data_IF_916077812407
#
_entry.id   IF_916077812407
#
_cell.length_a   1.000
_cell.length_b   1.000
_cell.length_c   1.000
_cell.angle_alpha   90.00
_cell.angle_beta   90.00
_cell.angle_gamma   90.00
#
_symmetry.space_group_name_H-M   'P 1'
#
loop_
_entity.id
_entity.type
_entity.pdbx_description
1 polymer ?
#
# COMPACT_ATOMS: atom_id res chain seq x y z
N UNK A 1 -13.05 -1.36 2.10
CA UNK A 1 -12.74 -0.19 2.37
C UNK A 1 -11.99 0.76 0.93
N UNK A 2 -12.48 1.80 0.77
CA UNK A 2 -12.82 2.71 -0.67
C UNK A 2 -11.52 3.72 0.32
N UNK A 3 -10.87 4.54 -1.38
CA UNK A 3 -10.51 5.99 -1.08
C UNK A 3 -11.54 6.73 -0.12
N UNK A 4 -12.09 7.14 -0.78
CA UNK A 4 -13.65 7.71 -0.23
C UNK A 4 -14.10 7.89 1.43
N UNK A 5 -13.78 6.54 1.50
CA UNK A 5 -14.43 5.98 3.14
C UNK A 5 -12.98 6.76 3.93
N UNK A 6 -11.99 6.60 3.53
CA UNK A 6 -10.79 7.68 4.00
C UNK A 6 -10.92 9.17 4.34
N UNK A 7 -10.73 8.79 3.09
CA UNK A 7 -11.19 11.11 2.91
C UNK A 7 -12.69 11.71 3.89
N UNK A 8 -13.57 10.99 4.07
CA UNK A 8 -14.71 11.25 4.78
C UNK A 8 -14.09 11.35 6.12
N UNK A 9 -13.75 10.08 6.74
CA UNK A 9 -12.71 9.98 8.04
C UNK A 9 -12.06 11.06 8.46
N UNK A 10 -10.99 11.31 7.79
CA UNK A 10 -10.07 12.58 7.37
C UNK A 10 -11.10 13.78 7.79
N UNK A 11 -11.79 13.99 7.09
CA UNK A 11 -12.83 15.45 7.09
C UNK A 11 -13.57 15.89 8.62
N UNK A 12 -14.33 14.53 8.91
CA UNK A 12 -14.32 13.78 10.19
C UNK A 12 -13.60 14.53 11.71
N UNK A 13 -12.05 13.97 11.44
CA UNK A 13 -11.06 14.91 11.95
C UNK A 13 -10.81 16.18 12.45
N UNK A 14 -11.29 16.31 11.30
CA UNK A 14 -10.61 17.60 10.64
C UNK A 14 -11.47 18.89 11.07
N UNK A 15 -13.02 18.39 10.88
CA UNK A 15 -14.59 19.38 11.34
C UNK A 15 -14.41 19.72 10.11
N UNK A 16 -14.42 19.22 9.41
CA UNK A 16 -14.48 19.75 7.57
C UNK A 16 -15.63 19.10 7.16
N UNK A 17 -16.68 19.82 6.17
CA UNK A 17 -17.37 19.21 5.33
C UNK A 17 -17.41 18.33 4.76
N UNK A 18 -18.36 17.35 4.82
CA UNK A 18 -18.02 15.61 3.94
C UNK A 18 -18.87 15.55 2.88
N UNK A 19 -18.85 16.53 2.01
CA UNK A 19 -19.25 16.59 0.67
C UNK A 19 -18.34 16.43 -0.44
N UNK A 20 -17.76 15.32 -0.89
CA UNK A 20 -16.54 14.99 -1.95
C UNK A 20 -17.49 15.33 -3.49
N UNK A 21 -18.65 15.48 -3.28
CA UNK A 21 -19.73 15.02 -4.91
C UNK A 21 -19.25 16.47 -5.68
N UNK A 22 -18.38 17.46 -4.57
CA UNK A 22 -18.34 18.83 -5.36
C UNK A 22 -16.57 19.23 -5.14
N UNK A 23 -16.09 19.28 -6.38
CA UNK A 23 -14.73 19.83 -6.58
C UNK A 23 -14.19 21.29 -5.35
N UNK A 24 -14.10 21.27 -4.32
CA UNK A 24 -13.63 22.14 -3.59
C UNK A 24 -12.13 22.20 -3.28
N UNK A 25 -11.55 23.67 -3.22
CA UNK A 25 -10.04 23.33 -2.90
C UNK A 25 -9.58 22.85 -2.24
N UNK A 26 -10.71 22.62 -1.02
CA UNK A 26 -10.41 21.55 0.22
C UNK A 26 -10.42 20.16 0.28
N UNK A 27 -11.39 19.97 -0.36
CA UNK A 27 -11.84 18.91 -1.44
C UNK A 27 -10.53 17.86 -2.00
N UNK A 28 -10.13 18.43 -2.74
CA UNK A 28 -8.67 18.30 -3.67
C UNK A 28 -7.62 18.69 -2.93
N UNK A 29 -7.30 19.01 -1.94
CA UNK A 29 -6.14 19.26 -0.99
C UNK A 29 -6.18 17.78 0.17
N UNK A 30 -7.51 17.43 0.01
CA UNK A 30 -7.64 15.72 1.45
C UNK A 30 -7.50 14.80 0.43
N UNK A 31 -7.77 14.87 -1.13
CA UNK A 31 -7.54 14.22 -1.94
C UNK A 31 -6.30 13.65 -2.03
N UNK A 32 -5.16 14.48 -2.51
CA UNK A 32 -4.29 14.69 -2.95
C UNK A 32 -3.48 14.29 -1.50
N UNK A 33 -3.84 14.34 0.11
CA UNK A 33 -3.39 13.99 0.87
C UNK A 33 -3.58 12.45 1.39
N UNK A 34 -4.96 12.17 1.02
CA UNK A 34 -5.19 10.98 0.65
C UNK A 34 -4.33 9.56 -0.49
N UNK A 35 -3.92 9.93 -1.03
CA UNK A 35 -2.84 9.79 -1.88
C UNK A 35 -1.63 9.10 -1.36
N UNK A 36 -1.21 10.26 -1.17
CA UNK A 36 0.50 10.85 -0.49
C UNK A 36 0.61 9.41 0.54
N UNK A 37 -0.47 9.46 1.64
CA UNK A 37 -0.97 8.61 2.76
C UNK A 37 -0.86 7.42 2.80
N UNK A 38 -2.03 6.74 2.08
CA UNK A 38 -2.17 5.49 1.06
C UNK A 38 -1.04 4.71 0.56
N UNK A 39 0.02 5.57 -0.12
CA UNK A 39 0.82 5.33 -0.97
C UNK A 39 1.71 4.85 0.01
N UNK A 40 2.48 5.80 0.54
CA UNK A 40 3.29 6.10 1.68
C UNK A 40 3.45 4.52 3.10
N UNK A 41 2.07 4.10 3.33
CA UNK A 41 1.25 3.10 4.27
C UNK A 41 1.76 1.97 3.25
N UNK A 42 1.34 1.73 2.07
CA UNK A 42 1.67 0.73 1.31
C UNK A 42 2.62 0.34 0.51
N UNK A 43 4.24 1.11 0.96
CA UNK A 43 5.42 1.74 0.60
C UNK A 43 6.27 0.46 1.68
N UNK A 44 5.51 1.07 3.14
CA UNK A 44 6.62 0.97 4.25
C UNK A 44 6.03 -0.08 4.95
N UNK A 45 4.17 -0.45 4.83
CA UNK A 45 4.08 -0.87 6.42
C UNK A 45 2.88 -2.67 5.28
N UNK A 46 2.27 -2.44 4.03
CA UNK A 46 1.85 -3.29 3.63
C UNK A 46 2.80 -3.89 2.39
N UNK A 47 2.58 -5.25 2.63
CA UNK A 47 2.56 -6.35 1.74
C UNK A 47 1.46 -7.38 1.42
N UNK A 48 0.88 -6.40 0.73
CA UNK A 48 0.30 -7.28 -0.72
C UNK A 48 0.62 -8.33 -1.82
N UNK A 49 -0.02 -9.46 -1.58
CA UNK A 49 0.95 -10.55 -2.61
C UNK A 49 -0.26 -10.76 -3.59
N UNK A 50 0.37 -11.08 -4.78
CA UNK A 50 0.11 -11.74 -6.16
C UNK A 50 -0.07 -12.67 -6.65
N UNK A 51 0.01 -13.57 -7.60
CA UNK A 51 0.59 -14.70 -7.84
C UNK A 51 -0.44 -14.43 -9.39
N UNK A 52 0.74 -14.77 -10.20
CA UNK A 52 0.31 -14.65 -11.97
C UNK A 52 1.15 -15.75 -12.56
N UNK A 53 0.85 -15.80 -13.99
CA UNK A 53 1.80 -16.29 -14.93
C UNK A 53 2.35 -15.33 -15.57
N UNK A 54 3.43 -15.49 -16.15
CA UNK A 54 4.45 -14.51 -16.78
C UNK A 54 5.07 -15.20 -17.90
N UNK A 55 5.37 -15.30 -18.95
CA UNK A 55 6.34 -15.58 -20.01
C UNK A 55 7.73 -15.11 -20.07
N UNK A 56 8.53 -15.88 -19.67
CA UNK A 56 10.60 -15.52 -20.23
C UNK A 56 10.38 -15.37 -21.82
N UNK A 57 10.97 -14.42 -21.90
CA UNK A 57 11.49 -14.11 -23.79
C UNK A 57 12.99 -13.95 -23.41
N UNK A 58 14.00 -14.78 -23.93
CA UNK A 58 15.44 -14.43 -23.64
C UNK A 58 15.42 -14.26 -22.67
N UNK A 59 15.15 -15.52 -21.65
CA UNK A 59 15.61 -15.55 -20.33
C UNK A 59 14.88 -14.48 -19.05
N UNK A 60 14.36 -13.18 -19.77
CA UNK A 60 13.74 -11.98 -19.42
C UNK A 60 12.23 -11.92 -19.09
N UNK A 61 12.15 -11.52 -17.79
CA UNK A 61 10.69 -11.40 -17.50
C UNK A 61 10.37 -9.83 -17.29
N UNK A 62 9.93 -8.90 -17.81
CA UNK A 62 9.44 -7.27 -17.47
C UNK A 62 8.64 -6.98 -16.74
N UNK A 63 8.45 -6.12 -15.13
CA UNK A 63 7.43 -5.69 -14.64
C UNK A 63 6.40 -5.49 -15.47
N UNK A 64 6.47 -4.87 -16.32
CA UNK A 64 4.94 -4.37 -17.57
C UNK A 64 4.36 -5.22 -17.76
N UNK A 65 5.37 -6.77 -17.96
CA UNK A 65 4.45 -7.83 -18.02
C UNK A 65 3.64 -8.15 -17.42
N UNK A 66 3.74 -7.75 -16.08
CA UNK A 66 2.72 -8.01 -15.09
C UNK A 66 1.21 -7.34 -14.55
N UNK A 67 0.46 -7.91 -14.41
CA UNK A 67 -0.69 -6.76 -14.21
C UNK A 67 -0.63 -6.32 -13.11
N UNK A 68 0.15 -6.43 -12.10
CA UNK A 68 0.45 -5.42 -11.01
C UNK A 68 1.54 -4.47 -10.98
N UNK A 69 1.51 -3.22 -9.99
CA UNK A 69 2.59 -2.66 -10.15
C UNK A 69 3.61 -3.15 -9.07
N UNK A 70 4.89 -3.79 -9.58
CA UNK A 70 5.28 -4.47 -8.55
C UNK A 70 6.19 -3.86 -7.51
N UNK A 71 6.08 -4.15 -6.74
CA UNK A 71 7.35 -3.89 -5.32
C UNK A 71 8.13 -4.79 -4.51
N UNK A 72 8.36 -5.64 -4.83
CA UNK A 72 9.48 -6.76 -5.11
C UNK A 72 8.88 -8.16 -5.83
N UNK A 73 9.69 -8.91 -5.96
CA UNK A 73 9.11 -10.67 -6.28
C UNK A 73 9.86 -11.55 -5.29
N UNK A 74 9.00 -12.30 -4.69
CA UNK A 74 8.93 -13.20 -3.35
C UNK A 74 9.47 -14.14 -4.01
N UNK A 75 8.99 -14.37 -5.10
CA UNK A 75 9.07 -16.05 -5.47
C UNK A 75 9.20 -16.30 -7.23
N UNK A 76 9.73 -17.08 -7.91
CA UNK A 76 9.78 -17.64 -9.09
C UNK A 76 9.51 -18.62 -9.15
N UNK A 77 8.60 -19.61 -9.91
CA UNK A 77 8.51 -20.86 -10.37
C UNK A 77 8.50 -21.50 -11.72
N UNK A 78 8.74 -22.61 -11.68
CA UNK A 78 8.52 -23.36 -12.81
C UNK A 78 8.44 -24.29 -12.55
N UNK A 79 6.92 -24.95 -13.42
CA UNK A 79 6.44 -26.52 -13.07
C UNK A 79 6.17 -26.98 -11.43
N UNK A 80 5.77 -25.75 -10.48
CA UNK A 80 5.72 -26.03 -9.27
C UNK A 80 7.07 -25.89 -8.25
N UNK A 81 8.45 -25.64 -9.11
CA UNK A 81 9.51 -25.64 -7.95
C UNK A 81 10.06 -24.24 -8.38
N UNK A 82 10.61 -23.64 -7.37
CA UNK A 82 11.21 -22.31 -7.37
C UNK A 82 12.50 -22.65 -8.04
N UNK A 83 12.74 -21.15 -8.79
CA UNK A 83 14.23 -21.12 -9.36
C UNK A 83 14.85 -19.47 -9.10
N UNK A 84 15.88 -19.75 -9.35
CA UNK A 84 16.43 -18.50 -8.93
C UNK A 84 16.09 -17.18 -9.50
N UNK A 85 16.16 -16.29 -9.41
CA UNK A 85 16.53 -15.23 -10.56
C UNK A 85 17.37 -13.95 -9.86
N UNK A 86 17.45 -12.94 -10.74
CA UNK A 86 17.99 -11.79 -10.50
C UNK A 86 17.29 -10.74 -10.94
N UNK A 87 16.74 -9.74 -10.30
CA UNK A 87 16.16 -8.45 -10.31
C UNK A 87 17.29 -7.45 -11.05
N UNK A 88 16.74 -6.59 -11.59
CA UNK A 88 17.07 -5.28 -12.41
C UNK A 88 16.37 -3.92 -12.90
N UNK A 89 16.25 -3.19 -12.75
CA UNK A 89 14.97 -1.83 -12.79
C UNK A 89 14.07 -2.40 -13.24
N UNK A 90 13.75 -3.16 -14.08
CA UNK A 90 12.80 -3.47 -15.51
C UNK A 90 12.52 -4.40 -15.82
N UNK A 91 13.05 -5.41 -15.32
CA UNK A 91 13.02 -7.03 -15.46
C UNK A 91 13.96 -7.59 -14.58
N UNK A 92 13.25 -8.80 -14.69
CA UNK A 92 13.83 -10.38 -13.68
C UNK A 92 14.66 -11.09 -14.74
N UNK A 93 15.86 -11.77 -14.68
CA UNK A 93 16.27 -12.89 -15.38
C UNK A 93 15.66 -14.38 -14.45
N UNK A 94 15.70 -15.09 -15.44
CA UNK A 94 15.38 -16.54 -15.01
C UNK A 94 16.04 -17.59 -15.89
N UNK A 95 16.61 -18.48 -15.93
CA UNK A 95 18.01 -19.53 -16.33
C UNK A 95 17.22 -19.83 -18.00
N UNK A 96 15.98 -19.90 -18.45
CA UNK A 96 15.16 -20.66 -19.88
C UNK A 96 14.00 -19.77 -20.04
N UNK A 97 13.59 -19.84 -21.44
CA UNK A 97 12.79 -19.46 -22.23
C UNK A 97 11.37 -20.26 -21.42
N UNK A 98 9.98 -19.76 -21.16
CA UNK A 98 9.05 -20.41 -20.95
C UNK A 98 8.13 -19.70 -19.94
N UNK A 99 6.86 -20.40 -19.57
CA UNK A 99 5.81 -20.20 -18.42
C UNK A 99 6.47 -20.10 -17.08
N UNK A 100 6.17 -18.86 -16.11
CA UNK A 100 6.56 -18.92 -14.94
C UNK A 100 5.52 -18.81 -14.21
N UNK A 101 5.14 -19.38 -13.03
CA UNK A 101 4.47 -18.58 -11.76
C UNK A 101 4.95 -17.89 -11.18
N UNK A 102 4.95 -16.47 -11.13
CA UNK A 102 5.58 -15.52 -10.31
C UNK A 102 4.93 -15.07 -9.48
N UNK A 103 5.12 -15.12 -8.11
CA UNK A 103 4.92 -14.75 -6.77
C UNK A 103 5.35 -13.45 -6.33
N UNK A 104 4.96 -12.01 -6.32
CA UNK A 104 5.25 -10.95 -6.22
C UNK A 104 4.83 -9.87 -5.40
N UNK A 105 5.20 -8.70 -4.19
CA UNK A 105 4.40 -7.88 -3.57
C UNK A 105 4.28 -6.57 -4.47
N UNK A 106 3.25 -6.15 -4.54
CA UNK A 106 2.77 -5.14 -5.45
C UNK A 106 2.51 -3.47 -4.91
N UNK A 107 2.46 -2.94 -5.72
CA UNK A 107 1.73 -1.19 -5.09
C UNK A 107 0.10 -1.32 -5.13
N UNK A 108 -0.72 -1.33 -4.08
CA UNK A 108 -1.83 -0.68 -4.07
C UNK A 108 -2.18 0.11 -5.58
N UNK A 109 -3.55 0.00 -6.36
CA UNK A 109 -4.22 0.86 -6.98
C UNK A 109 -4.50 2.09 -6.08
N UNK A 110 -4.25 3.08 -6.12
CA UNK A 110 -4.75 4.22 -5.57
C UNK A 110 -6.13 5.10 -5.88
N UNK A 111 -6.70 4.40 -6.96
CA UNK A 111 -7.79 4.83 -7.91
C UNK A 111 -9.38 5.36 -6.81
N UNK A 112 -9.75 6.56 -7.54
CA UNK A 112 -11.19 6.72 -7.01
C UNK A 112 -12.69 5.40 -7.36
N UNK A 113 -13.23 5.42 -6.69
CA UNK A 113 -14.38 4.43 -6.57
C UNK A 113 -13.88 2.73 -6.44
N UNK A 114 -12.17 2.51 -6.64
CA UNK A 114 -11.73 1.32 -6.47
C UNK A 114 -11.29 0.84 -4.88
N UNK A 115 -12.05 -0.15 -4.92
CA UNK A 115 -11.64 -1.15 -3.09
C UNK A 115 -10.34 -1.00 -2.95
N UNK A 116 -9.49 -0.66 -2.01
CA UNK A 116 -7.94 -0.66 -1.53
C UNK A 116 -7.41 -1.70 -1.27
N UNK A 117 -6.89 -2.53 -2.00
CA UNK A 117 -6.24 -3.87 -0.98
C UNK A 117 -4.87 -3.57 -0.35
N UNK A 118 -5.37 -3.13 0.79
CA UNK A 118 -5.34 -3.20 2.33
C UNK A 118 -5.41 -3.41 3.09
N UNK A 119 -4.63 -4.58 3.61
CA UNK A 119 -5.09 -5.33 4.78
C UNK A 119 -6.02 -4.92 5.97
N UNK A 120 -6.91 -5.31 6.43
CA UNK A 120 -8.22 -4.74 7.29
C UNK A 120 -7.65 -4.00 8.50
N UNK A 121 -6.52 -4.32 8.88
CA UNK A 121 -5.99 -4.06 10.21
C UNK A 121 -5.32 -2.41 10.43
N UNK A 122 -5.82 -2.23 8.82
CA UNK A 122 -5.33 -0.57 8.81
C UNK A 122 -6.37 0.08 8.41
N UNK A 123 -6.99 0.37 9.48
CA UNK A 123 -8.67 1.09 9.92
C UNK A 123 -8.90 2.22 8.79
N UNK A 124 -9.85 3.08 8.27
CA UNK A 124 -10.07 3.99 7.60
C UNK A 124 -9.69 5.41 8.86
N UNK A 125 -9.63 4.67 9.73
CA UNK A 125 -9.70 5.91 11.39
C UNK A 125 -8.10 6.34 11.29
N UNK A 126 -7.08 5.32 10.65
CA UNK A 126 -5.30 4.95 10.85
C UNK A 126 -5.36 5.92 9.55
N UNK A 127 -5.73 5.62 8.87
CA UNK A 127 -5.11 6.48 7.14
C UNK A 127 -6.02 7.90 7.59
N UNK A 128 -7.13 8.21 8.29
CA UNK A 128 -7.50 9.22 8.12
C UNK A 128 -6.90 10.14 9.07
N UNK A 129 -6.16 9.83 10.44
CA UNK A 129 -4.90 10.16 11.01
C UNK A 129 -3.54 10.95 10.42
N UNK A 130 -3.21 10.16 9.34
CA UNK A 130 -2.03 10.40 8.79
C UNK A 130 -2.57 11.36 7.39
N UNK A 131 -4.14 11.42 6.53
CA UNK A 131 -4.29 12.09 5.92
C UNK A 131 -4.58 13.78 6.75
N UNK A 132 -5.08 13.62 7.91
CA UNK A 132 -5.79 14.73 8.84
C UNK A 132 -4.46 15.77 8.93
N UNK A 133 -2.78 14.98 9.66
CA UNK A 133 -2.01 15.24 9.78
C UNK A 133 -1.39 15.72 8.22
N UNK A 134 -1.11 15.49 7.30
CA UNK A 134 -0.38 15.65 5.96
C UNK A 134 -1.27 16.94 5.28
N UNK A 135 -2.30 17.21 5.94
CA UNK A 135 -3.77 17.90 5.41
C UNK A 135 -3.00 19.38 6.33
N UNK A 136 -3.23 19.67 7.94
CA UNK A 136 -2.68 20.22 8.63
C UNK A 136 -1.44 20.47 8.23
N UNK A 137 -0.80 19.97 7.77
CA UNK A 137 0.99 20.66 7.68
C UNK A 137 1.04 21.49 6.93
N UNK A 138 0.24 20.82 5.40
CA UNK A 138 0.29 21.52 4.03
C UNK A 138 -0.53 22.87 4.06
N UNK A 139 -1.54 23.30 5.58
CA UNK A 139 -2.28 24.20 5.80
C UNK A 139 -1.42 25.22 6.88
N UNK A 140 -0.02 24.98 7.11
CA UNK A 140 0.77 25.31 8.35
C UNK A 140 0.78 25.57 9.80
N UNK A 141 -0.74 24.58 9.91
CA UNK A 141 -1.10 24.07 11.54
C UNK A 141 -0.25 23.20 11.91
N UNK A 142 1.04 23.29 12.48
CA UNK A 142 2.27 22.52 12.53
C UNK A 142 1.56 22.05 14.07
N UNK A 143 1.16 22.48 15.35
CA UNK A 143 0.78 21.76 16.02
C UNK A 143 -0.35 20.68 16.22
N UNK A 144 -1.11 20.92 15.28
CA UNK A 144 -2.54 19.60 14.95
C UNK A 144 -1.41 18.88 13.90
N UNK A 145 -0.89 19.20 13.06
CA UNK A 145 -0.28 18.04 12.50
C UNK A 145 1.13 17.30 13.06
N UNK A 146 1.72 17.57 14.00
CA UNK A 146 2.69 17.00 14.78
C UNK A 146 1.06 16.07 16.04
N UNK A 147 0.47 16.60 16.17
CA UNK A 147 -0.55 16.19 17.16
C UNK A 147 -1.40 14.36 16.26
N UNK A 148 -1.47 14.49 14.86
CA UNK A 148 -2.26 13.74 13.88
C UNK A 148 -1.15 12.96 13.78
N UNK A 149 -0.30 13.16 13.06
CA UNK A 149 1.28 11.82 12.52
C UNK A 149 1.64 11.00 14.20
N UNK A 150 1.86 11.96 15.31
CA UNK A 150 2.08 11.28 16.68
C UNK A 150 0.83 10.14 16.77
N UNK A 151 -0.06 10.42 16.69
CA UNK A 151 -1.48 9.20 16.83
C UNK A 151 -1.11 8.31 15.58
N UNK A 152 -1.22 9.13 14.54
CA UNK A 152 -0.70 8.24 13.30
C UNK A 152 0.09 7.05 13.26
N UNK A 153 1.25 7.21 14.04
CA UNK A 153 2.35 6.53 13.97
C UNK A 153 2.19 5.42 14.77
N UNK A 154 2.05 6.22 16.04
CA UNK A 154 1.58 4.81 17.03
C UNK A 154 0.91 4.33 17.16
N UNK A 155 -0.30 4.56 16.11
CA UNK A 155 -1.29 3.39 15.53
C UNK A 155 -1.20 2.01 14.72
N UNK A 156 0.20 3.08 14.07
CA UNK A 156 0.70 1.92 12.47
C UNK A 156 1.54 1.36 13.55
N UNK A 157 2.30 1.62 14.76
CA UNK A 157 3.36 0.76 15.16
C UNK A 157 2.66 -0.10 15.86
N UNK A 158 1.51 0.10 16.44
CA UNK A 158 0.15 -0.97 16.98
C UNK A 158 0.06 -2.15 16.24
N UNK A 159 -0.61 -2.06 14.73
CA UNK A 159 -1.04 -2.80 14.25
C UNK A 159 -0.04 -3.45 13.08
N UNK A 160 1.42 -2.81 13.52
CA UNK A 160 2.35 -4.07 12.56
C UNK A 160 2.86 -4.39 13.66
N UNK A 161 3.25 -4.25 15.24
CA UNK A 161 3.56 -5.57 16.39
C UNK A 161 2.92 -6.33 16.60
N UNK A 162 1.70 -6.69 16.32
CA UNK A 162 1.41 -7.54 16.56
C UNK A 162 1.19 -8.90 15.91
N UNK A 163 2.26 -8.46 14.55
CA UNK A 163 2.64 -9.66 13.50
C UNK A 163 3.63 -10.55 14.23
N UNK A 164 4.27 -9.89 15.37
CA UNK A 164 5.82 -10.70 15.95
C UNK A 164 5.35 -11.70 17.08
N UNK A 165 4.07 -10.55 17.59
CA UNK A 165 3.58 -11.45 19.26
C UNK A 165 3.14 -13.28 18.95
N UNK A 166 2.78 -13.49 17.52
CA UNK A 166 2.14 -14.89 17.57
C UNK A 166 2.87 -16.09 17.20
N UNK A 167 4.40 -15.86 17.38
CA UNK A 167 5.61 -16.73 17.16
C UNK A 167 6.10 -17.25 18.58
N UNK A 168 5.91 -17.30 19.71
CA UNK A 168 6.03 -18.08 20.76
C UNK A 168 4.92 -19.33 20.49
N UNK A 169 6.13 -20.11 20.10
CA UNK A 169 5.51 -21.94 19.93
C UNK A 169 6.12 -22.29 21.28
N UNK A 170 5.20 -22.72 22.11
CA UNK A 170 5.52 -23.11 23.55
C UNK A 170 6.08 -24.90 23.27
N UNK A 171 6.68 -24.97 22.99
CA UNK A 171 7.66 -26.32 22.62
C UNK A 171 7.10 -27.10 24.10
N UNK A 172 6.37 -28.08 24.07
CA UNK A 172 6.33 -28.56 25.43
C UNK A 172 7.08 -30.21 25.25
#
# INVERSE_FOLDING_TARGET
MTLLDIKKQAALLLGISTNFTTPTVENLAIDKCAKIIVEEVSEQYVDVKHIEKAFARSGKIFYNDLSKKVKSIAVVKRNGQAVKFNEYSTFFTVDKDGEYEVKYNYFPSVEDGIELDIPPRFTTHILGLGIAGEYCFRKGLIDEAEDFRRRFLTALTNVTNTKKSYKIKVVR
#
